data_IF_597901930490
#
_entry.id   IF_597901930490
#
_cell.length_a   1.000
_cell.length_b   1.000
_cell.length_c   1.000
_cell.angle_alpha   90.00
_cell.angle_beta   90.00
_cell.angle_gamma   90.00
#
_symmetry.space_group_name_H-M   'P 1'
#
loop_
_entity.id
_entity.type
_entity.pdbx_description
1 polymer ?
#
# COMPACT_ATOMS: atom_id res chain seq x y z
N UNK A 1 -0.21 -10.11 11.24
CA UNK A 1 -1.35 -9.16 12.22
C UNK A 1 -0.46 -8.05 12.20
N UNK A 2 -1.17 -6.46 11.80
CA UNK A 2 -0.45 -5.12 12.17
C UNK A 2 -1.54 -4.20 12.56
N UNK A 3 -1.15 -3.56 12.75
CA UNK A 3 -1.92 -2.03 13.55
C UNK A 3 -2.93 -1.10 12.08
N UNK A 4 -2.80 -2.16 10.84
CA UNK A 4 -3.10 -0.91 10.31
C UNK A 4 -4.84 -0.67 9.66
N UNK A 5 -5.73 -1.20 10.73
CA UNK A 5 -6.78 -0.90 10.45
C UNK A 5 -7.66 0.54 11.72
N UNK A 6 -6.36 0.70 12.34
CA UNK A 6 -7.03 1.77 13.22
C UNK A 6 -6.52 3.07 12.71
N UNK A 7 -4.90 2.79 11.51
CA UNK A 7 -4.98 4.15 11.14
C UNK A 7 -5.55 4.28 9.50
N UNK A 8 -6.10 3.10 9.13
CA UNK A 8 -6.91 3.09 8.14
C UNK A 8 -8.21 4.25 8.50
N UNK A 9 -9.39 3.93 9.62
CA UNK A 9 -10.23 4.57 9.83
C UNK A 9 -9.91 6.09 10.09
N UNK A 10 -9.32 6.57 10.87
CA UNK A 10 -8.69 7.98 10.81
C UNK A 10 -8.63 8.76 9.63
N UNK A 11 -7.93 7.94 8.64
CA UNK A 11 -7.61 8.45 7.29
C UNK A 11 -9.03 9.04 6.63
N UNK A 12 -9.90 7.69 6.79
CA UNK A 12 -11.43 7.56 6.13
C UNK A 12 -11.66 9.29 6.41
N UNK A 13 -12.08 9.44 7.58
CA UNK A 13 -12.97 10.57 8.05
C UNK A 13 -12.30 11.80 7.75
N UNK A 14 -11.01 12.18 6.78
CA UNK A 14 -10.54 13.00 6.57
C UNK A 14 -10.30 13.33 5.18
N UNK A 15 -10.62 12.12 4.45
CA UNK A 15 -10.68 11.58 3.07
C UNK A 15 -12.47 12.36 2.30
N UNK A 16 -13.47 11.95 3.50
CA UNK A 16 -14.62 12.20 2.93
C UNK A 16 -14.68 13.46 2.41
N UNK A 17 -13.81 14.50 2.35
CA UNK A 17 -13.70 15.94 2.06
C UNK A 17 -13.25 16.25 1.03
N UNK A 18 -12.77 15.31 0.46
CA UNK A 18 -11.48 15.29 -1.10
C UNK A 18 -12.42 14.14 -2.15
N UNK A 19 -11.86 14.16 -3.45
CA UNK A 19 -11.89 13.74 -4.48
C UNK A 19 -11.19 12.29 -4.23
N UNK A 20 -11.74 11.00 -3.31
CA UNK A 20 -10.53 9.47 -3.49
C UNK A 20 -10.59 9.17 -4.62
N UNK A 21 -8.94 8.97 -4.21
CA UNK A 21 -8.43 8.52 -5.95
C UNK A 21 -8.47 6.98 -5.00
N UNK A 22 -9.28 5.83 -6.33
CA UNK A 22 -8.52 4.31 -5.82
C UNK A 22 -8.02 3.85 -6.44
N UNK A 23 -6.78 3.32 -5.57
CA UNK A 23 -5.55 2.39 -6.34
C UNK A 23 -6.59 0.94 -6.17
N UNK A 24 -6.26 0.11 -7.52
CA UNK A 24 -7.10 -1.07 -7.46
C UNK A 24 -5.44 -1.98 -8.20
N UNK A 25 -5.01 -2.40 -7.18
CA UNK A 25 -3.72 -3.43 -7.56
C UNK A 25 -4.07 -4.72 -8.07
N UNK A 26 -5.17 -4.97 -9.02
CA UNK A 26 -6.03 -6.24 -9.49
C UNK A 26 -4.98 -6.67 -11.27
N UNK A 27 -4.28 -6.82 -10.90
CA UNK A 27 -3.07 -6.70 -12.49
C UNK A 27 -1.91 -6.26 -12.26
N UNK A 28 -0.63 -6.72 -13.31
CA UNK A 28 0.50 -7.04 -12.85
C UNK A 28 1.18 -6.00 -12.39
N UNK A 29 1.89 -5.79 -11.07
CA UNK A 29 2.43 -4.62 -10.18
C UNK A 29 3.56 -4.81 -10.01
N UNK A 30 4.40 -3.82 -9.53
CA UNK A 30 5.50 -3.99 -8.85
C UNK A 30 5.94 -3.51 -7.64
N UNK A 31 6.18 -4.04 -6.45
CA UNK A 31 6.12 -3.35 -4.75
C UNK A 31 7.64 -3.61 -4.41
N UNK A 32 8.16 -2.92 -3.77
CA UNK A 32 9.22 -2.47 -3.00
C UNK A 32 8.81 -2.33 -1.50
N UNK A 33 9.81 -2.94 -0.72
CA UNK A 33 9.69 -2.77 1.21
C UNK A 33 11.00 -2.22 1.23
N UNK A 34 10.76 -0.73 1.65
CA UNK A 34 11.98 0.15 2.25
C UNK A 34 12.17 0.17 3.75
N UNK A 35 13.54 0.10 4.07
CA UNK A 35 13.43 0.97 5.10
C UNK A 35 12.93 2.98 5.10
N UNK A 36 12.64 3.12 5.89
CA UNK A 36 11.85 4.33 5.85
C UNK A 36 13.33 5.42 6.25
N UNK A 37 13.69 5.26 6.91
CA UNK A 37 14.75 6.69 7.69
C UNK A 37 16.13 6.66 6.36
N UNK A 38 16.94 5.30 6.03
CA UNK A 38 17.95 5.16 5.25
C UNK A 38 17.82 4.97 3.74
N UNK A 39 16.29 4.62 3.24
CA UNK A 39 16.01 4.40 2.41
C UNK A 39 16.32 3.48 1.50
N UNK A 40 16.66 2.46 2.15
CA UNK A 40 17.29 0.82 1.97
C UNK A 40 16.56 0.31 1.67
N UNK A 41 16.63 -0.48 0.19
CA UNK A 41 15.20 -1.37 -0.51
C UNK A 41 15.72 -2.81 0.52
N UNK A 42 14.94 -3.22 1.19
CA UNK A 42 14.86 -4.35 1.88
C UNK A 42 14.02 -5.19 0.81
N UNK A 43 13.42 -5.01 0.41
CA UNK A 43 12.92 -6.35 -0.72
C UNK A 43 11.79 -5.27 -1.73
N UNK A 44 12.33 -5.68 -3.26
CA UNK A 44 11.75 -5.37 -4.64
C UNK A 44 11.09 -6.34 -5.28
N UNK A 45 10.21 -6.81 -5.94
CA UNK A 45 9.40 -7.77 -6.93
C UNK A 45 8.28 -7.05 -7.66
N UNK A 46 8.02 -8.03 -8.39
CA UNK A 46 7.03 -8.04 -9.01
C UNK A 46 6.07 -9.20 -8.76
N UNK A 47 4.53 -8.77 -8.95
CA UNK A 47 3.25 -10.07 -9.13
C UNK A 47 2.71 -9.74 -10.69
N UNK A 48 3.08 -10.81 -11.10
CA UNK A 48 2.93 -10.95 -12.30
C UNK A 48 1.25 -11.96 -12.14
N UNK A 49 0.70 -12.83 -11.58
CA UNK A 49 -0.50 -13.44 -10.96
C UNK A 49 -0.17 -14.10 -9.31
N UNK A 50 -0.89 -13.49 -8.84
CA UNK A 50 -1.23 -13.42 -7.20
C UNK A 50 -1.68 -14.81 -6.89
N UNK A 51 -2.09 -15.85 -7.49
CA UNK A 51 -2.66 -17.14 -7.66
C UNK A 51 -1.55 -18.56 -7.61
N UNK A 52 -0.44 -18.06 -8.15
CA UNK A 52 0.47 -18.97 -7.85
C UNK A 52 1.44 -19.21 -6.91
#
# INVERSE_FOLDING_TARGET
EGTEAAAATAVVMKEAISEKTVFNADHPFIFMIQERETGNVLFMGRVFDPTQ
#
